data_IF_362748393232
#
_entry.id   IF_362748393232
#
_cell.length_a   1.000
_cell.length_b   1.000
_cell.length_c   1.000
_cell.angle_alpha   90.00
_cell.angle_beta   90.00
_cell.angle_gamma   90.00
#
_symmetry.space_group_name_H-M   'P 1'
#
loop_
_entity.id
_entity.type
_entity.pdbx_description
1 polymer ?
#
# COMPACT_ATOMS: atom_id res chain seq x y z
N UNK A 1 -29.41 -2.43 -2.96
CA UNK A 1 -28.21 -1.78 -3.75
C UNK A 1 -27.88 -2.08 -4.96
N UNK A 2 -27.89 -1.68 -5.92
CA UNK A 2 -27.84 -1.67 -7.81
C UNK A 2 -26.61 -2.09 -7.80
N UNK A 3 -26.40 -3.12 -9.00
CA UNK A 3 -24.84 -4.08 -9.37
C UNK A 3 -24.05 -2.53 -9.61
N UNK A 4 -24.55 -1.74 -10.56
CA UNK A 4 -23.90 -0.48 -10.98
C UNK A 4 -23.15 0.52 -9.55
N UNK A 5 -23.98 0.73 -8.57
CA UNK A 5 -23.50 1.40 -7.46
C UNK A 5 -22.81 0.62 -6.71
N UNK A 6 -23.05 -0.89 -6.54
CA UNK A 6 -21.98 -1.65 -6.05
C UNK A 6 -20.86 -2.02 -6.80
N UNK A 7 -20.33 -1.87 -8.14
CA UNK A 7 -19.37 -2.06 -8.88
C UNK A 7 -18.45 -0.56 -8.75
N UNK A 8 -19.44 -0.05 -8.18
CA UNK A 8 -18.56 1.37 -8.28
C UNK A 8 -17.53 1.75 -7.23
N UNK A 9 -18.22 1.30 -5.67
CA UNK A 9 -18.47 1.29 -4.73
C UNK A 9 -16.31 0.11 -4.06
N UNK A 10 -16.87 -1.25 -5.03
CA UNK A 10 -15.70 -2.13 -5.11
C UNK A 10 -14.49 -1.54 -5.91
N UNK A 11 -14.74 -0.71 -6.91
CA UNK A 11 -13.48 0.06 -7.58
C UNK A 11 -12.86 1.29 -6.95
N UNK A 12 -13.63 2.15 -6.09
CA UNK A 12 -13.05 2.93 -5.32
C UNK A 12 -11.98 2.34 -4.15
N UNK A 13 -12.82 1.37 -3.91
CA UNK A 13 -12.45 0.59 -2.68
C UNK A 13 -10.78 -0.28 -3.45
N UNK A 14 -10.93 -0.56 -4.71
CA UNK A 14 -9.54 -1.11 -5.27
C UNK A 14 -8.71 -0.54 -5.65
N UNK A 15 -9.22 1.22 -5.77
CA UNK A 15 -8.12 2.41 -6.37
C UNK A 15 -7.19 2.55 -5.14
N UNK A 16 -8.12 2.71 -3.84
CA UNK A 16 -7.54 2.89 -2.54
C UNK A 16 -6.34 2.05 -2.22
N UNK A 17 -6.45 0.41 -2.70
CA UNK A 17 -5.78 -0.37 -2.50
C UNK A 17 -4.35 0.06 -3.58
N UNK A 18 -5.01 0.11 -4.35
CA UNK A 18 -3.62 0.51 -5.37
C UNK A 18 -2.80 1.61 -5.01
N UNK A 19 -3.36 2.81 -4.11
CA UNK A 19 -2.26 4.08 -4.02
C UNK A 19 -1.43 3.66 -2.51
N UNK A 20 -2.06 2.32 -1.70
CA UNK A 20 -1.61 1.91 -0.92
C UNK A 20 0.00 1.63 -1.56
N UNK A 21 -0.60 0.37 -2.21
CA UNK A 21 0.78 -0.10 -3.33
C UNK A 21 1.50 0.94 -3.74
N UNK A 22 1.39 1.44 -4.37
CA UNK A 22 2.22 2.45 -5.02
C UNK A 22 2.56 3.59 -4.03
N UNK A 23 2.22 4.22 -2.59
CA UNK A 23 2.80 4.59 -1.90
C UNK A 23 4.04 3.87 -1.46
N UNK A 24 4.39 2.35 -0.91
CA UNK A 24 4.74 1.63 -0.76
C UNK A 24 6.04 1.45 -1.35
N UNK A 25 5.87 1.44 -2.75
CA UNK A 25 7.29 1.07 -4.04
C UNK A 25 7.53 2.98 -3.38
N UNK A 26 6.91 3.67 -3.60
CA UNK A 26 7.73 5.02 -3.55
C UNK A 26 8.47 5.24 -2.31
N UNK A 27 8.28 4.90 -1.34
CA UNK A 27 8.94 4.55 0.26
C UNK A 27 10.22 3.71 -0.08
N UNK A 28 9.67 2.56 -0.56
CA UNK A 28 11.09 1.46 -0.56
C UNK A 28 11.92 1.68 -1.74
N UNK A 29 11.77 2.78 -2.87
CA UNK A 29 12.41 3.21 -3.97
C UNK A 29 13.26 5.03 -3.54
N UNK A 30 12.91 5.49 -2.43
CA UNK A 30 13.12 6.51 -1.49
C UNK A 30 14.16 6.02 -0.44
N UNK A 31 13.94 4.97 0.23
CA UNK A 31 14.75 4.59 1.20
C UNK A 31 16.14 4.02 0.49
N UNK A 32 15.74 2.95 -0.75
CA UNK A 32 17.13 2.51 -1.30
C UNK A 32 18.11 3.53 -2.07
N UNK A 33 17.38 5.12 -2.63
CA UNK A 33 18.08 6.15 -2.93
C UNK A 33 18.57 6.83 -1.80
N UNK A 34 18.34 7.05 -0.64
CA UNK A 34 18.75 7.20 0.67
C UNK A 34 20.32 6.53 0.84
N UNK A 35 19.92 5.29 1.11
CA UNK A 35 20.94 4.29 1.29
C UNK A 35 21.99 4.48 0.47
N UNK A 36 21.71 4.45 -1.12
CA UNK A 36 22.72 4.97 -2.12
C UNK A 36 23.55 6.04 -1.75
N UNK A 37 22.83 7.22 -1.37
CA UNK A 37 23.40 8.23 -1.02
C UNK A 37 24.25 8.44 -0.07
N UNK A 38 24.23 7.73 0.88
CA UNK A 38 24.52 7.27 2.17
C UNK A 38 25.90 6.44 2.04
N UNK A 39 25.93 5.13 1.63
CA UNK A 39 26.59 4.47 1.01
C UNK A 39 27.99 4.98 0.08
N UNK A 40 27.57 6.11 -0.97
CA UNK A 40 28.71 6.39 -1.94
C UNK A 40 29.24 5.64 -2.44
N UNK A 41 30.69 5.73 -3.29
CA UNK A 41 31.42 4.66 -3.71
C UNK A 41 31.70 3.26 -3.22
N UNK A 42 31.68 3.39 -1.44
CA UNK A 42 32.03 2.45 -0.67
C UNK A 42 31.73 1.49 -0.52
N UNK A 43 30.80 1.23 -0.96
CA UNK A 43 29.97 -0.34 -0.88
C UNK A 43 28.84 -0.41 -2.36
N UNK A 44 29.17 -1.37 -3.52
CA UNK A 44 27.91 -1.69 -3.97
C UNK A 44 26.73 -2.04 -3.71
N UNK A 45 25.98 -0.98 -4.30
CA UNK A 45 24.09 -1.10 -3.67
C UNK A 45 23.20 -1.34 -4.62
N UNK A 46 22.90 -2.12 -5.14
CA UNK A 46 22.48 -2.83 -6.58
C UNK A 46 20.42 -2.89 -6.18
N UNK A 47 20.30 -1.99 -5.31
CA UNK A 47 18.24 -1.78 -5.13
C UNK A 47 17.92 -0.90 -5.69
N UNK A 48 16.91 -0.86 -6.18
CA UNK A 48 16.44 0.41 -6.79
C UNK A 48 14.92 -0.18 -6.79
N UNK A 49 14.33 1.51 -7.08
CA UNK A 49 12.58 1.10 -7.29
C UNK A 49 12.04 0.35 -8.12
N UNK A 50 13.29 -0.03 -8.98
CA UNK A 50 12.47 -0.94 -10.07
C UNK A 50 12.27 -2.71 -10.13
N UNK A 51 12.91 -2.54 -8.66
CA UNK A 51 12.92 -4.24 -8.19
C UNK A 51 11.72 -4.37 -7.26
N UNK A 52 11.32 -3.64 -6.72
CA UNK A 52 9.57 -3.08 -6.27
C UNK A 52 8.26 -3.38 -7.14
N UNK A 53 8.51 -2.98 -8.51
CA UNK A 53 7.63 -2.07 -9.33
C UNK A 53 6.34 -3.43 -9.53
N UNK A 54 7.38 -4.77 -9.37
CA UNK A 54 5.75 -6.14 -9.51
C UNK A 54 5.77 -6.49 -8.56
N UNK A 55 6.45 -6.07 -7.52
CA UNK A 55 5.96 -6.88 -6.45
C UNK A 55 4.27 -7.16 -5.64
N UNK A 56 4.00 -7.89 -5.44
CA UNK A 56 2.48 -7.80 -4.94
C UNK A 56 2.75 -7.41 -3.73
N UNK A 57 1.51 -7.06 -3.12
CA UNK A 57 1.27 -6.08 -1.32
C UNK A 57 2.06 -6.70 -0.54
N UNK A 58 1.55 -8.08 -0.41
CA UNK A 58 2.29 -9.11 0.77
C UNK A 58 3.99 -9.09 0.70
N UNK A 59 4.70 -8.79 -0.65
CA UNK A 59 6.10 -8.81 -0.53
C UNK A 59 6.42 -7.52 -0.14
N UNK A 60 5.32 -6.12 -0.56
CA UNK A 60 6.03 -4.72 -0.55
C UNK A 60 5.78 -4.48 0.85
N UNK A 61 4.69 -5.48 1.71
CA UNK A 61 4.80 -5.17 2.94
C UNK A 61 5.89 -6.02 4.02
N UNK A 62 6.02 -7.38 3.17
CA UNK A 62 7.64 -7.58 3.84
C UNK A 62 8.84 -6.85 3.83
N UNK A 63 9.14 -6.49 2.59
CA UNK A 63 10.06 -5.93 2.59
C UNK A 63 10.01 -4.23 3.14
N UNK A 64 9.13 -3.82 3.73
CA UNK A 64 8.78 -2.52 4.18
C UNK A 64 9.02 -2.77 5.43
N UNK A 65 8.41 -3.95 6.49
CA UNK A 65 9.05 -3.85 7.43
C UNK A 65 10.71 -3.92 7.67
N UNK A 66 11.58 -4.45 6.78
CA UNK A 66 12.96 -4.15 6.82
C UNK A 66 13.56 -3.05 6.72
N UNK A 67 12.62 -1.79 6.47
CA UNK A 67 13.24 -0.48 5.95
C UNK A 67 12.82 0.93 6.62
N UNK A 68 11.33 0.27 7.96
CA UNK A 68 10.60 0.88 8.74
C UNK A 68 10.44 0.23 9.69
N UNK A 69 10.32 0.70 10.78
CA UNK A 69 10.55 0.27 12.40
C UNK A 69 9.09 0.79 13.13
N UNK A 70 8.07 1.45 12.39
CA UNK A 70 6.80 1.82 12.88
C UNK A 70 6.20 0.70 12.96
N UNK A 71 6.12 -0.41 14.21
CA UNK A 71 4.95 -1.31 14.23
C UNK A 71 3.81 -1.23 14.65
N UNK A 72 2.72 -0.17 14.46
CA UNK A 72 1.74 -0.23 14.55
C UNK A 72 1.84 -0.17 13.38
N UNK A 73 2.08 0.91 12.50
CA UNK A 73 1.70 0.89 11.09
C UNK A 73 1.77 -0.36 9.94
N UNK A 74 2.71 -0.94 10.48
CA UNK A 74 3.03 -2.34 10.09
C UNK A 74 1.98 -3.48 10.28
N UNK A 75 1.52 -3.63 11.67
CA UNK A 75 0.29 -4.25 12.31
C UNK A 75 -0.52 -3.88 10.86
N UNK A 76 -1.05 -2.67 11.01
CA UNK A 76 -2.13 -2.28 10.43
C UNK A 76 -1.90 -2.37 8.87
N UNK A 77 -1.02 -2.20 7.95
CA UNK A 77 -0.77 -3.15 6.60
C UNK A 77 -1.13 -4.42 6.58
N UNK A 78 -0.83 -5.51 7.46
CA UNK A 78 -1.08 -7.18 7.74
C UNK A 78 -2.44 -6.79 7.71
N UNK A 79 -3.52 -6.10 9.11
CA UNK A 79 -4.81 -6.33 8.81
C UNK A 79 -5.62 -6.03 7.42
N UNK A 80 -5.18 -4.62 6.91
CA UNK A 80 -5.21 -4.43 5.32
C UNK A 80 -5.03 -5.33 4.40
N UNK A 81 -3.87 -5.87 4.61
CA UNK A 81 -3.73 -7.17 3.30
C UNK A 81 -4.95 -7.94 3.22
N UNK A 82 -5.16 -8.46 4.76
CA UNK A 82 -6.16 -9.46 4.44
C UNK A 82 -7.16 -8.87 4.71
N UNK A 83 -7.94 -7.79 4.68
CA UNK A 83 -9.26 -7.21 4.06
C UNK A 83 -9.44 -7.17 2.15
N UNK A 84 -8.33 -6.78 2.15
CA UNK A 84 -8.08 -6.35 0.47
C UNK A 84 -8.16 -7.63 -0.31
N UNK A 85 -7.85 -9.12 0.33
CA UNK A 85 -7.21 -10.41 -0.30
C UNK A 85 -9.17 -11.09 -0.44
N UNK A 86 -9.52 -11.02 0.95
CA UNK A 86 -11.24 -11.04 0.96
C UNK A 86 -12.08 -10.15 0.14
N UNK A 87 -12.25 -8.89 0.13
CA UNK A 87 -12.63 -8.64 -0.99
C UNK A 87 -12.77 -8.41 -2.09
N UNK A 88 -11.43 -8.76 -2.65
CA UNK A 88 -10.88 -9.25 -4.16
C UNK A 88 -11.89 -10.06 -4.96
N UNK A 89 -11.55 -11.05 -3.57
CA UNK A 89 -12.36 -12.97 -3.94
C UNK A 89 -13.58 -13.07 -4.32
N UNK A 90 -14.60 -11.85 -2.91
CA UNK A 90 -15.86 -12.18 -2.61
C UNK A 90 -16.40 -11.43 -3.60
N UNK A 91 -15.55 -10.17 -4.23
CA UNK A 91 -16.24 -8.85 -4.35
C UNK A 91 -16.20 -9.46 -6.04
N UNK A 92 -15.42 -10.12 -6.74
CA UNK A 92 -15.63 -10.79 -7.90
C UNK A 92 -16.39 -11.84 -7.71
N UNK A 93 -16.46 -12.86 -7.05
CA UNK A 93 -17.71 -13.89 -7.21
C UNK A 93 -18.98 -13.46 -7.09
N UNK A 94 -19.26 -12.82 -6.34
CA UNK A 94 -20.64 -11.37 -6.53
C UNK A 94 -21.20 -11.18 -7.82
N UNK A 95 -20.14 -10.51 -8.62
CA UNK A 95 -19.68 -9.54 -9.28
C UNK A 95 -20.08 -10.96 -10.63
N UNK A 96 -19.66 -12.23 -10.59
CA UNK A 96 -19.27 -13.49 -11.66
C UNK A 96 -19.85 -14.13 -11.38
N UNK A 97 -20.93 -14.45 -10.46
CA UNK A 97 -21.82 -15.77 -10.41
C UNK A 97 -22.74 -15.40 -11.85
N UNK A 98 -22.72 -16.13 -12.58
CA UNK A 98 -23.76 -16.46 -14.31
C UNK A 98 -24.57 -17.13 -13.64
N UNK A 99 -24.76 -18.19 -12.71
CA UNK A 99 -25.93 -18.95 -12.35
C UNK A 99 -27.09 -18.29 -11.51
N UNK A 100 -26.46 -17.45 -10.67
CA UNK A 100 -27.34 -16.70 -10.03
C UNK A 100 -27.85 -15.44 -10.23
N UNK A 101 -26.83 -14.82 -10.88
CA UNK A 101 -26.80 -13.52 -10.84
C UNK A 101 -26.28 -12.48 -10.17
N UNK A 102 -26.23 -11.45 -9.83
CA UNK A 102 -26.18 -10.60 -8.90
C UNK A 102 -27.00 -10.32 -7.68
N UNK A 103 -26.22 -10.71 -6.82
CA UNK A 103 -27.09 -10.77 -5.31
C UNK A 103 -27.09 -9.72 -4.10
N UNK A 104 -28.34 -9.37 -4.21
CA UNK A 104 -28.52 -7.65 -3.56
C UNK A 104 -28.16 -7.74 -1.78
N UNK A 105 -28.67 -8.95 -1.57
CA UNK A 105 -28.59 -8.83 -0.14
C UNK A 105 -26.79 -9.22 0.47
N UNK A 106 -26.03 -10.01 -0.82
CA UNK A 106 -24.55 -10.41 -0.48
C UNK A 106 -23.96 -8.85 -1.02
N UNK A 107 -23.95 -8.45 -1.75
CA UNK A 107 -24.05 -6.86 -1.79
C UNK A 107 -23.84 -6.10 -0.69
N UNK A 108 -25.26 -6.02 -0.23
CA UNK A 108 -25.34 -5.45 1.01
C UNK A 108 -24.35 -5.78 2.64
N UNK A 109 -24.10 -7.06 2.47
CA UNK A 109 -22.85 -7.63 3.94
C UNK A 109 -21.62 -7.02 3.55
N UNK A 110 -21.49 -6.57 2.31
CA UNK A 110 -19.89 -6.02 1.83
C UNK A 110 -19.91 -4.33 2.18
N UNK A 111 -20.92 -3.59 2.12
CA UNK A 111 -20.73 -2.43 2.00
C UNK A 111 -20.05 -1.73 2.63
N UNK A 112 -20.15 -1.92 4.28
CA UNK A 112 -19.41 -1.61 5.22
C UNK A 112 -18.25 -1.91 4.81
N UNK A 113 -17.68 -3.18 4.95
CA UNK A 113 -16.25 -3.53 4.56
C UNK A 113 -15.67 -2.56 3.59
N UNK A 114 -16.81 -2.27 2.23
CA UNK A 114 -15.62 -1.46 1.33
C UNK A 114 -15.57 -0.30 1.53
N UNK A 115 -16.38 0.29 1.97
CA UNK A 115 -16.12 1.90 2.82
C UNK A 115 -14.84 1.95 3.67
N UNK A 116 -15.08 0.36 4.90
CA UNK A 116 -13.95 0.32 5.71
C UNK A 116 -12.62 0.42 4.73
N UNK A 117 -12.50 -0.22 4.00
CA UNK A 117 -11.03 -0.41 3.23
C UNK A 117 -11.18 0.53 2.43
N UNK A 118 -11.72 1.68 2.23
CA UNK A 118 -11.83 2.99 1.26
C UNK A 118 -11.10 3.45 2.50
N UNK A 119 -11.59 3.64 3.50
CA UNK A 119 -10.92 4.90 4.66
C UNK A 119 -10.08 4.38 5.40
N UNK A 120 -9.68 3.51 5.50
CA UNK A 120 -8.40 2.93 5.94
C UNK A 120 -7.06 2.88 4.75
N UNK A 121 -7.50 2.82 3.56
CA UNK A 121 -6.54 2.68 2.33
C UNK A 121 -6.02 4.34 2.34
N UNK A 122 -6.80 5.07 2.66
CA UNK A 122 -6.48 6.47 2.28
C UNK A 122 -5.85 6.84 3.95
N UNK A 123 -6.04 6.33 5.21
CA UNK A 123 -5.43 6.26 6.22
C UNK A 123 -4.08 5.86 6.24
N UNK A 124 -4.13 4.83 5.75
CA UNK A 124 -2.71 3.93 5.33
C UNK A 124 -1.32 4.53 4.31
N UNK A 125 -2.74 5.25 3.09
CA UNK A 125 -1.45 6.63 2.69
C UNK A 125 -0.99 7.35 3.49
N UNK A 126 -1.44 8.06 4.19
CA UNK A 126 -0.95 9.04 4.54
C UNK A 126 0.20 8.73 5.82
N UNK A 127 -0.15 7.57 6.39
CA UNK A 127 0.47 7.10 7.44
C UNK A 127 1.96 7.00 6.43
N UNK A 128 2.06 6.08 5.67
CA UNK A 128 3.18 5.55 4.96
C UNK A 128 4.07 7.03 4.12
N UNK A 129 3.40 7.71 3.80
CA UNK A 129 3.61 9.10 3.05
C UNK A 129 4.45 10.17 4.41
N UNK A 130 3.85 9.77 5.30
CA UNK A 130 4.42 10.37 6.85
C UNK A 130 5.72 9.84 7.27
N UNK A 131 5.68 8.68 7.05
CA UNK A 131 7.32 7.61 7.17
C UNK A 131 8.05 8.07 6.27
N UNK A 132 7.76 8.28 4.61
CA UNK A 132 8.82 8.89 4.04
C UNK A 132 8.94 10.23 4.10
N UNK A 133 7.96 11.14 4.75
CA UNK A 133 8.89 12.42 5.37
C UNK A 133 10.25 12.55 6.36
N UNK A 134 10.05 11.70 7.50
CA UNK A 134 10.94 11.63 8.08
C UNK A 134 12.15 11.51 7.83
N UNK A 135 12.47 11.08 6.58
CA UNK A 135 13.72 11.27 5.79
C UNK A 135 13.93 11.94 4.13
N UNK A 136 13.15 12.30 4.30
CA UNK A 136 13.21 13.02 2.68
C UNK A 136 14.37 14.07 2.71
N UNK A 137 14.60 14.78 3.61
CA UNK A 137 15.02 16.01 4.25
C UNK A 137 16.43 15.66 4.09
N UNK A 138 17.07 14.25 4.13
CA UNK A 138 18.25 13.25 4.11
C UNK A 138 18.74 13.10 2.72
N UNK A 139 17.48 12.99 1.75
CA UNK A 139 17.45 12.19 0.37
C UNK A 139 17.84 13.36 -0.22
N UNK A 140 17.44 15.01 -0.07
CA UNK A 140 17.38 16.17 -1.15
C UNK A 140 17.68 17.09 -0.66
N UNK A 141 18.67 16.92 0.68
CA UNK A 141 19.64 18.42 1.17
C UNK A 141 20.85 17.51 1.71
N UNK A 142 21.91 18.33 1.33
CA UNK A 142 22.86 18.20 2.38
C UNK A 142 22.87 18.11 3.94
N UNK A 143 23.50 16.94 4.68
CA UNK A 143 23.56 17.16 6.18
C UNK A 143 24.37 18.29 6.12
N UNK A 144 23.94 19.44 6.90
CA UNK A 144 24.82 20.42 7.86
C UNK A 144 26.13 19.53 8.11
N UNK A 145 26.93 19.49 7.41
CA UNK A 145 28.63 19.19 7.57
C UNK A 145 28.78 19.67 8.92
N UNK A 146 28.69 18.95 10.06
CA UNK A 146 29.30 18.98 11.14
C UNK A 146 30.07 18.23 11.42
N UNK A 147 31.64 19.35 10.03
CA UNK A 147 32.97 19.12 10.63
C UNK A 147 33.32 19.35 11.70
N UNK A 148 33.42 18.34 12.67
CA UNK A 148 33.52 18.27 14.57
C UNK A 148 35.20 17.88 13.70
#
# INVERSE_FOLDING_TARGET
MNQEAFLLKVSKALSGCQMVEMELKIYLGMSCDLVRKRLGERLPFNLDASNFENMALERLIHTFKQFNNNAELQKKLVAFKNERNFLAHNAISNCTDRHNGFQEWDALKLDDRLQQLEQVSAELFREIHAESGKFMGYLYFEDAINNS
#
